data_IF_225676489326
#
_entry.id   IF_225676489326
#
_cell.length_a   1.000
_cell.length_b   1.000
_cell.length_c   1.000
_cell.angle_alpha   90.00
_cell.angle_beta   90.00
_cell.angle_gamma   90.00
#
_symmetry.space_group_name_H-M   'P 1'
#
loop_
_entity.id
_entity.type
_entity.pdbx_description
1 polymer ?
#
# COMPACT_ATOMS: atom_id res chain seq x y z
N UNK A 1 6.89 -18.55 27.04
CA UNK A 1 8.31 -18.38 26.31
C UNK A 1 8.35 -19.54 25.19
N UNK A 2 8.35 -20.33 25.63
CA UNK A 2 9.21 -21.36 24.03
C UNK A 2 8.87 -20.71 23.03
N UNK A 3 7.44 -20.08 22.56
CA UNK A 3 7.32 -19.90 21.50
C UNK A 3 8.26 -18.35 20.71
N UNK A 4 8.55 -18.17 21.66
CA UNK A 4 9.61 -16.23 21.44
C UNK A 4 10.86 -16.91 21.19
N UNK A 5 11.14 -18.02 22.20
CA UNK A 5 12.33 -18.77 21.89
C UNK A 5 12.76 -19.28 20.55
N UNK A 6 11.73 -20.14 20.24
CA UNK A 6 11.48 -20.71 18.51
C UNK A 6 11.83 -20.07 17.57
N UNK A 7 11.56 -18.46 18.31
CA UNK A 7 11.44 -17.33 16.97
C UNK A 7 12.69 -16.73 17.07
N UNK A 8 12.95 -16.35 18.13
CA UNK A 8 13.95 -15.49 18.36
C UNK A 8 15.43 -16.23 18.24
N UNK A 9 15.86 -17.89 18.65
CA UNK A 9 17.22 -18.75 18.14
C UNK A 9 17.28 -18.32 16.49
N UNK A 10 16.59 -18.61 15.36
CA UNK A 10 16.83 -18.80 14.28
C UNK A 10 16.63 -17.63 13.96
N UNK A 11 16.04 -16.81 14.59
CA UNK A 11 16.36 -14.95 13.31
C UNK A 11 17.81 -14.83 13.80
N UNK A 12 18.29 -14.53 15.15
CA UNK A 12 19.90 -14.10 15.70
C UNK A 12 20.63 -15.72 14.66
N UNK A 13 20.39 -16.88 14.52
CA UNK A 13 21.47 -17.46 13.65
C UNK A 13 21.21 -16.67 12.53
N UNK A 14 20.60 -16.08 12.06
CA UNK A 14 20.78 -15.96 10.35
C UNK A 14 21.25 -14.39 10.28
N UNK A 15 20.76 -13.37 11.57
CA UNK A 15 21.76 -12.49 11.61
C UNK A 15 22.76 -12.63 11.84
N UNK A 16 23.36 -13.42 12.79
CA UNK A 16 25.01 -13.73 12.87
C UNK A 16 25.52 -14.33 11.53
N UNK A 17 24.91 -15.34 10.87
CA UNK A 17 25.25 -15.69 9.73
C UNK A 17 25.39 -14.92 8.44
N UNK A 18 24.38 -13.67 8.78
CA UNK A 18 24.55 -12.46 7.14
C UNK A 18 25.55 -11.62 8.02
N UNK A 19 26.00 -11.52 9.37
CA UNK A 19 27.11 -10.80 9.36
C UNK A 19 27.91 -11.23 9.13
N UNK A 20 28.70 -12.46 9.42
CA UNK A 20 29.78 -13.13 9.08
C UNK A 20 30.13 -13.18 7.87
N UNK A 21 28.95 -13.14 6.94
CA UNK A 21 28.42 -13.10 5.27
C UNK A 21 29.56 -11.36 4.69
N UNK A 22 29.47 -10.93 5.52
CA UNK A 22 28.98 -9.02 5.41
C UNK A 22 30.62 -8.95 5.57
N UNK A 23 30.97 -9.18 6.49
CA UNK A 23 32.37 -9.09 6.70
C UNK A 23 33.34 -9.67 5.94
N UNK A 24 33.36 -11.24 5.75
CA UNK A 24 33.96 -11.57 4.62
C UNK A 24 33.85 -11.01 3.31
N UNK A 25 32.88 -10.33 2.90
CA UNK A 25 32.46 -9.58 1.91
C UNK A 25 33.40 -7.80 1.99
N UNK A 26 32.76 -7.84 3.07
CA UNK A 26 33.45 -5.89 3.48
C UNK A 26 34.97 -5.96 3.25
N UNK A 27 35.56 -7.46 3.55
CA UNK A 27 36.97 -6.75 3.83
C UNK A 27 37.56 -7.58 2.10
N UNK A 28 37.02 -7.86 1.35
CA UNK A 28 37.39 -8.61 0.06
C UNK A 28 37.47 -7.19 -0.60
N UNK A 29 36.23 -6.09 -0.81
CA UNK A 29 36.25 -5.31 -2.11
C UNK A 29 35.81 -3.98 -0.98
N UNK A 30 36.40 -2.84 -1.48
CA UNK A 30 35.61 -1.59 -0.39
C UNK A 30 34.68 -0.81 -1.35
N UNK A 31 34.62 -0.76 -2.85
CA UNK A 31 33.85 0.34 -3.17
C UNK A 31 32.54 -0.52 -3.19
N UNK A 32 32.34 -2.20 -3.18
CA UNK A 32 31.08 -2.89 -3.14
C UNK A 32 30.71 -2.69 -1.63
N UNK A 33 31.58 -2.95 -0.47
CA UNK A 33 30.90 -2.90 0.52
C UNK A 33 30.45 -1.35 0.23
N UNK A 34 30.68 -0.29 0.55
CA UNK A 34 29.95 1.38 0.01
C UNK A 34 28.48 1.05 -0.67
N UNK A 35 28.67 0.42 -1.62
CA UNK A 35 27.49 0.45 -2.37
C UNK A 35 26.75 -0.81 -1.43
N UNK A 36 26.62 -1.44 -1.16
CA UNK A 36 26.35 -2.61 -0.10
C UNK A 36 25.23 -1.75 1.16
N UNK A 37 26.33 -0.91 2.24
CA UNK A 37 25.77 -0.43 3.09
C UNK A 37 24.78 0.90 2.48
N UNK A 38 25.37 1.75 1.29
CA UNK A 38 23.87 2.40 0.86
C UNK A 38 23.05 1.96 0.29
N UNK A 39 23.03 0.50 0.41
CA UNK A 39 21.62 -0.25 -0.21
C UNK A 39 21.12 -0.40 1.02
N UNK A 40 21.68 -0.67 2.70
CA UNK A 40 21.35 -1.52 3.41
C UNK A 40 20.50 -0.08 4.72
N UNK A 41 21.41 0.77 4.38
CA UNK A 41 20.95 2.02 5.06
C UNK A 41 19.92 2.90 4.05
N UNK A 42 20.42 2.90 3.20
CA UNK A 42 20.09 4.30 2.37
C UNK A 42 18.75 3.79 1.82
N UNK A 43 18.43 2.18 1.22
CA UNK A 43 16.96 1.45 1.23
C UNK A 43 16.00 2.26 2.42
N UNK A 44 16.10 2.01 3.53
CA UNK A 44 15.28 1.68 4.92
C UNK A 44 15.07 3.69 5.17
N UNK A 45 15.79 4.34 5.29
CA UNK A 45 16.15 5.74 5.07
C UNK A 45 15.29 6.65 4.22
N UNK A 46 15.60 6.09 2.67
CA UNK A 46 14.87 6.94 1.46
C UNK A 46 13.54 6.33 1.45
N UNK A 47 13.17 4.82 2.44
CA UNK A 47 11.96 4.61 2.37
C UNK A 47 11.01 5.52 3.70
N UNK A 48 11.80 5.03 4.80
CA UNK A 48 10.90 6.30 5.84
C UNK A 48 10.55 7.38 5.90
N UNK A 49 11.98 8.23 5.49
CA UNK A 49 11.90 9.95 4.99
C UNK A 49 11.08 10.17 4.09
N UNK A 50 11.09 9.34 3.32
CA UNK A 50 10.28 9.94 1.61
C UNK A 50 9.17 9.66 1.29
N UNK A 51 9.28 8.22 1.08
CA UNK A 51 8.32 7.19 0.58
C UNK A 51 7.52 7.36 1.24
N UNK A 52 7.70 6.60 2.93
CA UNK A 52 6.07 6.59 3.58
C UNK A 52 5.60 8.17 3.63
N UNK A 53 6.40 9.27 3.66
CA UNK A 53 5.56 10.25 4.21
C UNK A 53 4.31 11.00 2.64
N UNK A 54 5.34 10.99 1.48
CA UNK A 54 4.70 10.61 0.44
C UNK A 54 3.33 9.84 -0.18
N UNK A 55 3.45 8.75 0.60
CA UNK A 55 2.24 7.68 0.24
C UNK A 55 1.48 8.49 1.46
N UNK A 56 1.43 8.50 2.43
CA UNK A 56 0.69 9.21 3.48
C UNK A 56 0.03 10.56 3.43
N UNK A 57 0.91 11.52 2.50
CA UNK A 57 0.10 12.41 1.96
C UNK A 57 -1.00 12.45 1.00
N UNK A 58 -0.33 11.47 -0.21
CA UNK A 58 -0.99 10.96 -1.47
C UNK A 58 -2.69 10.51 -1.27
N UNK A 59 -2.30 9.56 0.03
CA UNK A 59 -3.66 9.00 0.81
C UNK A 59 -4.30 9.74 1.62
N UNK A 60 -3.58 10.86 1.98
CA UNK A 60 -4.60 11.80 2.48
C UNK A 60 -5.26 13.05 1.41
N UNK A 61 -4.26 13.04 0.50
CA UNK A 61 -5.11 13.74 -0.49
C UNK A 61 -6.11 12.95 -1.30
N UNK A 62 -5.92 12.01 -1.23
CA UNK A 62 -7.18 10.46 -2.13
C UNK A 62 -8.46 10.77 -1.19
N UNK A 63 -8.07 10.47 -0.03
CA UNK A 63 -9.33 10.47 1.44
C UNK A 63 -10.39 11.71 1.04
N UNK A 64 -9.53 12.93 0.78
CA UNK A 64 -10.54 14.65 0.70
C UNK A 64 -11.03 14.34 -0.75
N UNK A 65 -10.22 14.15 -2.10
CA UNK A 65 -11.12 14.50 -2.80
C UNK A 65 -11.66 13.39 -3.81
N UNK A 66 -12.07 11.97 -3.43
CA UNK A 66 -12.62 10.99 -4.05
C UNK A 66 -13.64 10.67 -3.19
N UNK A 67 -15.11 10.60 -4.32
CA UNK A 67 -16.47 10.15 -3.54
C UNK A 67 -15.72 8.58 -3.20
N UNK A 68 -16.89 8.42 -2.27
CA UNK A 68 -16.48 7.10 -1.30
C UNK A 68 -16.57 5.65 -2.32
N UNK A 69 -17.67 5.88 -3.20
CA UNK A 69 -17.30 4.44 -3.76
C UNK A 69 -15.73 4.32 -4.64
N UNK A 70 -15.02 5.02 -4.79
CA UNK A 70 -13.22 5.33 -5.30
C UNK A 70 -12.53 5.16 -4.09
N UNK A 71 -12.31 5.46 -3.52
CA UNK A 71 -11.55 5.94 -2.07
C UNK A 71 -11.12 4.64 -2.38
N UNK A 72 -11.57 3.64 -1.98
CA UNK A 72 -10.86 1.87 -1.89
C UNK A 72 -10.14 1.32 -2.95
N UNK A 73 -10.79 1.59 -3.76
CA UNK A 73 -9.68 1.08 -5.06
C UNK A 73 -8.82 1.52 -5.77
N UNK A 74 -8.64 3.14 -5.83
CA UNK A 74 -7.99 4.57 -5.93
C UNK A 74 -6.89 4.06 -4.94
N UNK A 75 -6.97 3.71 -3.54
CA UNK A 75 -6.14 3.81 -2.63
C UNK A 75 -5.18 2.38 -3.19
N UNK A 76 -5.64 1.44 -3.56
CA UNK A 76 -5.13 0.03 -4.07
C UNK A 76 -3.91 -0.05 -5.07
N UNK A 77 -4.74 0.73 -5.87
CA UNK A 77 -4.20 0.85 -7.51
C UNK A 77 -2.95 2.05 -7.61
N UNK A 78 -3.25 2.79 -6.43
CA UNK A 78 -1.70 3.96 -6.33
C UNK A 78 -0.76 2.78 -5.53
N UNK A 79 -1.23 2.25 -4.44
CA UNK A 79 0.37 1.53 -3.80
C UNK A 79 0.49 0.33 -4.81
N UNK A 80 -0.12 -0.47 -5.57
CA UNK A 80 0.33 -1.05 -6.58
C UNK A 80 1.07 -0.60 -7.34
N UNK A 81 0.85 0.88 -7.87
CA UNK A 81 1.61 1.68 -8.56
C UNK A 81 2.65 2.25 -8.35
N UNK A 82 2.72 2.67 -7.31
CA UNK A 82 3.84 2.72 -6.35
C UNK A 82 5.06 1.31 -5.87
N UNK A 83 4.64 0.26 -5.89
CA UNK A 83 5.41 -1.02 -5.65
C UNK A 83 5.90 -1.27 -7.17
N UNK A 84 4.84 -1.19 -8.36
CA UNK A 84 5.38 -1.51 -9.42
C UNK A 84 6.44 -0.37 -10.29
N UNK A 85 6.51 1.01 -9.79
CA UNK A 85 7.41 1.59 -9.91
C UNK A 85 8.67 1.40 -9.29
N UNK A 86 8.66 0.78 -7.65
CA UNK A 86 10.10 1.18 -6.92
C UNK A 86 10.82 -0.50 -7.31
N UNK A 87 10.00 -1.18 -8.04
CA UNK A 87 10.59 -2.39 -8.48
C UNK A 87 11.03 -2.43 -9.86
N UNK A 88 10.66 -1.50 -10.78
CA UNK A 88 10.86 -1.08 -11.90
C UNK A 88 12.30 -0.10 -11.82
N UNK A 89 12.50 0.76 -10.42
CA UNK A 89 13.87 1.10 -10.66
C UNK A 89 15.53 0.31 -11.22
N UNK A 90 15.51 -0.33 -10.27
CA UNK A 90 16.61 -1.40 -10.43
C UNK A 90 16.83 -1.87 -12.05
N UNK A 91 15.89 -2.34 -12.96
CA UNK A 91 15.64 -2.66 -13.98
C UNK A 91 15.77 -1.84 -15.03
N UNK A 92 15.34 -0.24 -14.67
CA UNK A 92 15.63 0.23 -15.46
C UNK A 92 17.12 1.32 -15.65
N UNK A 93 17.63 1.21 -14.37
CA UNK A 93 18.56 1.66 -13.83
C UNK A 93 19.87 0.57 -14.51
N UNK A 94 19.52 -0.77 -15.27
CA UNK A 94 20.45 -1.68 -14.93
C UNK A 94 21.17 -1.39 -16.37
N UNK A 95 21.14 -0.71 -17.22
CA UNK A 95 21.60 -0.45 -17.96
C UNK A 95 22.82 0.19 -18.01
N UNK A 96 23.21 0.69 -16.83
CA UNK A 96 24.17 1.50 -16.28
C UNK A 96 25.27 0.85 -15.13
N UNK A 97 24.75 -0.59 -14.80
CA UNK A 97 25.35 -1.10 -13.74
C UNK A 97 25.87 -2.60 -13.85
N UNK A 98 25.35 -3.54 -15.31
CA UNK A 98 26.17 -4.68 -15.23
C UNK A 98 26.58 -4.84 -16.61
N UNK A 99 27.76 -6.10 -16.76
CA UNK A 99 28.42 -6.48 -17.91
C UNK A 99 26.53 -7.20 -18.76
N UNK A 100 26.55 -7.38 -19.94
CA UNK A 100 25.45 -7.58 -20.79
C UNK A 100 25.14 -8.69 -20.65
N UNK A 101 24.13 -9.51 -19.80
CA UNK A 101 23.52 -10.66 -20.32
C UNK A 101 22.99 -11.13 -20.86
N UNK A 102 23.08 -11.95 -22.15
CA UNK A 102 22.47 -12.40 -23.51
C UNK A 102 21.36 -13.49 -23.25
N UNK A 103 19.52 -12.25 -23.19
CA UNK A 103 18.47 -12.57 -22.32
C UNK A 103 18.05 -11.71 -21.34
N UNK A 104 18.67 -10.83 -20.96
CA UNK A 104 18.43 -9.68 -19.87
C UNK A 104 18.06 -8.73 -20.06
N UNK A 105 19.21 -8.13 -21.07
CA UNK A 105 19.15 -7.00 -22.26
C UNK A 105 17.98 -6.37 -23.00
N UNK A 106 17.55 -7.39 -23.68
CA UNK A 106 16.56 -7.10 -24.55
C UNK A 106 15.31 -6.48 -24.18
N UNK A 107 14.72 -6.67 -22.64
CA UNK A 107 13.88 -6.50 -22.23
C UNK A 107 12.86 -5.09 -22.31
N UNK A 108 12.43 -4.81 -22.74
CA UNK A 108 11.92 -3.01 -22.95
C UNK A 108 11.27 -3.12 -21.47
N UNK A 109 11.81 -2.46 -20.52
CA UNK A 109 11.29 -2.66 -19.05
C UNK A 109 10.61 -1.48 -18.97
N UNK A 110 10.38 -0.55 -19.76
CA UNK A 110 9.06 0.68 -20.01
C UNK A 110 7.74 0.55 -20.43
N UNK A 111 7.99 -0.22 -21.49
CA UNK A 111 6.86 -1.08 -22.13
C UNK A 111 6.24 -1.69 -20.96
N UNK A 112 6.70 -3.17 -20.49
CA UNK A 112 6.41 -3.70 -19.29
C UNK A 112 5.60 -3.08 -17.96
N UNK A 113 6.33 -2.31 -17.43
CA UNK A 113 5.76 -0.88 -16.78
C UNK A 113 4.16 -0.96 -16.83
N UNK A 114 4.71 0.05 -18.18
CA UNK A 114 3.27 0.63 -18.96
C UNK A 114 2.04 -0.21 -18.66
N UNK A 115 2.79 -1.52 -19.03
CA UNK A 115 0.87 -2.78 -19.37
C UNK A 115 1.13 -2.81 -18.10
N UNK A 116 1.51 -3.02 -17.03
CA UNK A 116 1.45 -3.67 -15.77
C UNK A 116 0.25 -2.86 -14.96
N UNK A 117 0.94 -1.16 -15.21
CA UNK A 117 0.21 -0.35 -14.66
C UNK A 117 -1.19 -0.05 -15.53
N UNK A 118 -1.12 -0.25 -16.82
CA UNK A 118 -2.44 0.18 -17.82
C UNK A 118 -3.08 -1.11 -16.91
N UNK A 119 -2.87 -2.56 -17.13
CA UNK A 119 -3.56 -3.47 -16.26
C UNK A 119 -4.17 -3.14 -14.31
N UNK A 120 -3.81 -2.42 -13.43
CA UNK A 120 -4.10 -2.06 -12.49
C UNK A 120 -4.87 -1.37 -12.05
N UNK A 121 -4.78 0.18 -13.40
CA UNK A 121 -5.71 0.88 -13.46
C UNK A 121 -6.68 0.34 -14.47
N UNK A 122 -7.21 -0.57 -15.27
CA UNK A 122 -8.09 -1.04 -15.42
C UNK A 122 -8.87 -1.70 -14.79
N UNK A 123 -8.63 -2.62 -14.00
CA UNK A 123 -9.07 -2.71 -12.91
C UNK A 123 -10.13 -2.89 -11.80
N UNK A 124 -8.41 -1.42 -11.31
CA UNK A 124 -9.32 -0.04 -10.16
C UNK A 124 -10.67 0.69 -10.63
N UNK A 125 -10.70 0.74 -12.39
CA UNK A 125 -11.80 1.74 -12.75
C UNK A 125 -12.71 0.85 -13.09
N UNK A 126 -12.66 -0.38 -13.36
CA UNK A 126 -13.73 -1.13 -13.71
C UNK A 126 -14.64 -1.42 -12.33
N UNK A 127 -13.61 -1.82 -10.90
CA UNK A 127 -14.49 -1.79 -9.31
C UNK A 127 -14.73 -0.60 -9.46
N UNK A 128 -14.25 0.61 -9.36
CA UNK A 128 -15.26 1.85 -9.32
C UNK A 128 -16.53 2.14 -10.04
N UNK A 129 -16.37 2.20 -11.04
CA UNK A 129 -17.44 2.14 -11.85
C UNK A 129 -18.64 1.28 -11.41
N UNK A 130 -18.33 -0.21 -10.71
CA UNK A 130 -19.53 -1.00 -10.25
C UNK A 130 -19.85 -0.96 -9.11
N UNK A 131 -18.91 -0.39 -8.15
CA UNK A 131 -19.23 0.22 -7.03
C UNK A 131 -20.10 1.28 -7.03
N UNK A 132 -20.07 2.26 -7.79
CA UNK A 132 -20.57 3.75 -7.97
C UNK A 132 -22.38 3.36 -8.55
N UNK A 133 -21.77 2.48 -9.24
CA UNK A 133 -23.32 1.89 -9.64
C UNK A 133 -24.09 1.55 -8.90
N UNK A 134 -23.58 0.53 -7.40
CA UNK A 134 -24.47 -0.37 -7.30
C UNK A 134 -25.10 0.73 -5.76
N UNK A 135 -24.08 1.83 -5.50
CA UNK A 135 -24.47 2.55 -4.25
C UNK A 135 -25.56 3.49 -5.17
N UNK A 136 -25.48 4.18 -6.42
CA UNK A 136 -26.86 4.73 -6.64
C UNK A 136 -28.31 4.33 -6.44
N UNK A 137 -28.37 2.75 -6.64
CA UNK A 137 -29.99 1.61 -6.46
C UNK A 137 -30.35 1.77 -4.88
N UNK A 138 -29.52 2.37 -3.84
CA UNK A 138 -30.37 2.56 -2.50
C UNK A 138 -30.63 3.47 -1.92
N UNK A 139 -30.93 4.46 -3.12
CA UNK A 139 -31.42 5.67 -2.69
C UNK A 139 -33.06 5.45 -2.71
N UNK A 140 -33.68 4.52 -2.02
CA UNK A 140 -34.89 4.99 -2.85
C UNK A 140 -35.98 5.51 -1.86
N UNK A 141 -36.83 6.83 -2.45
CA UNK A 141 -37.38 7.39 -1.76
C UNK A 141 -38.24 6.83 -0.74
N UNK A 142 -38.61 7.26 0.67
CA UNK A 142 -39.46 6.49 1.37
C UNK A 142 -41.15 6.70 0.30
N UNK A 143 -42.01 5.46 0.61
CA UNK A 143 -42.45 5.39 -0.02
C UNK A 143 -43.97 6.79 0.16
N UNK A 144 -44.58 7.22 -1.16
CA UNK A 144 -45.56 8.36 -0.53
C UNK A 144 -46.96 7.04 0.46
N UNK A 145 -46.47 7.79 1.47
CA UNK A 145 -48.00 7.23 2.27
C UNK A 145 -46.92 6.40 3.64
N UNK A 146 -45.66 6.44 3.72
CA UNK A 146 -44.81 5.42 4.64
C UNK A 146 -45.43 6.44 6.02
N UNK A 147 -46.19 5.73 7.20
CA UNK A 147 -46.67 6.49 8.58
C UNK A 147 -45.29 7.36 8.83
N UNK A 148 -45.66 8.14 9.41
CA UNK A 148 -45.10 9.10 10.67
C UNK A 148 -44.37 8.33 11.43
N UNK A 149 -42.77 7.89 11.80
CA UNK A 149 -42.45 7.66 13.05
C UNK A 149 -43.11 8.17 14.02
N UNK A 150 -43.36 6.87 14.89
CA UNK A 150 -44.77 7.08 16.27
C UNK A 150 -43.83 7.77 17.05
N UNK A 151 -44.43 9.02 17.72
CA UNK A 151 -44.17 10.32 18.93
C UNK A 151 -43.13 9.04 19.93
N UNK A 152 -41.86 9.90 19.84
CA UNK A 152 -40.81 9.49 20.64
C UNK A 152 -41.80 9.35 21.96
N UNK A 153 -41.47 7.74 22.92
CA UNK A 153 -42.01 7.58 24.20
C UNK A 153 -41.11 8.81 24.86
N UNK A 154 -42.24 9.36 26.20
CA UNK A 154 -41.61 10.17 26.72
C UNK A 154 -40.82 9.54 27.95
N UNK A 155 -39.35 10.08 28.04
CA UNK A 155 -38.53 9.61 28.72
C UNK A 155 -39.07 9.31 29.92
N UNK A 156 -38.37 8.54 31.25
CA UNK A 156 -38.82 8.53 32.50
C UNK A 156 -38.92 9.97 33.11
N UNK A 157 -38.21 10.95 32.56
CA UNK A 157 -38.14 12.01 33.56
C UNK A 157 -38.91 12.87 32.78
N UNK A 158 -40.67 12.66 32.09
CA UNK A 158 -41.61 13.40 31.72
C UNK A 158 -42.08 13.69 33.06
N UNK A 159 -42.97 15.00 33.17
CA UNK A 159 -43.41 15.30 34.65
C UNK A 159 -44.99 14.63 34.61
N UNK A 160 -45.51 14.05 33.29
CA UNK A 160 -46.69 13.65 32.90
C UNK A 160 -47.00 12.22 33.88
N UNK A 161 -45.97 11.89 34.07
CA UNK A 161 -45.91 10.21 34.89
C UNK A 161 -46.66 10.13 36.42
N UNK A 162 -46.65 11.61 37.66
CA UNK A 162 -46.68 11.96 38.44
C UNK A 162 -48.45 11.75 38.62
N UNK A 163 -49.02 11.57 37.54
CA UNK A 163 -50.52 11.39 38.32
C UNK A 163 -51.04 10.69 37.75
N UNK A 164 -51.02 9.47 38.10
CA UNK A 164 -51.47 7.85 37.60
C UNK A 164 -51.01 6.72 39.16
#
# INVERSE_FOLDING_TARGET
MIGRVLIALPGLAALGWGAYLFVQFALTSADQTLSALLFLAGGPVLHDAVLAPVAALAGLVLTRVLPGPWRTPVRIGAAFSLLLALLAVPALWRAHAALPNPGLVDRDYGTGLLVALGAVWLVVLSWGVIAAWRGRGRGTPAPPGSPAPPPARPGPDSPAAADR
#
